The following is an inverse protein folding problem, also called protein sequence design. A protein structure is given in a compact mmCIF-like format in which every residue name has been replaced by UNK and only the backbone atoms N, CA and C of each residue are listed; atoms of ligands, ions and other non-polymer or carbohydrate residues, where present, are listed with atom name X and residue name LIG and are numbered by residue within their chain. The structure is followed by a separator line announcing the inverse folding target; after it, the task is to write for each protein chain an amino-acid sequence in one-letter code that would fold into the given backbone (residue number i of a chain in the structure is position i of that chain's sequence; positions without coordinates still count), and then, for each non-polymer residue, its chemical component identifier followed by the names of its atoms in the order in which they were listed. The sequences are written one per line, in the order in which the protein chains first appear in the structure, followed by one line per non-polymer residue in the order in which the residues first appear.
data_IF_165706693008
#
_entry.id   IF_165706693008
#
_cell.length_a   1.000
_cell.length_b   1.000
_cell.length_c   1.000
_cell.angle_alpha   90.00
_cell.angle_beta   90.00
_cell.angle_gamma   90.00
#
_symmetry.space_group_name_H-M   'P 1'
#
loop_
_entity.id
_entity.type
_entity.pdbx_description
1 polymer ?
#
# COMPACT_ATOMS: atom_id res chain seq x y z
N UNK A 1 24.05 5.35 4.18
CA UNK A 1 22.65 5.11 3.32
C UNK A 1 22.16 6.20 3.43
N UNK A 2 22.33 6.29 1.48
CA UNK A 2 21.83 7.61 0.96
C UNK A 2 20.28 7.67 0.64
N UNK A 3 19.43 8.74 1.76
CA UNK A 3 18.07 9.07 1.74
C UNK A 3 17.74 9.59 0.20
N UNK A 4 17.12 8.94 -0.94
CA UNK A 4 16.81 9.25 -1.96
C UNK A 4 15.33 10.06 -1.55
N UNK A 5 15.37 11.24 -1.71
CA UNK A 5 14.06 12.31 -1.66
C UNK A 5 13.19 12.35 -2.49
N UNK A 6 12.20 11.20 -1.92
CA UNK A 6 11.48 11.02 -3.32
C UNK A 6 10.62 12.19 -4.00
N UNK A 7 10.72 12.37 -5.26
CA UNK A 7 10.12 13.75 -6.11
C UNK A 7 8.74 13.83 -6.12
N UNK A 8 8.14 14.95 -6.00
CA UNK A 8 6.75 15.17 -5.73
C UNK A 8 5.99 14.82 -7.22
N UNK A 9 5.17 13.82 -7.57
CA UNK A 9 4.41 13.62 -8.28
C UNK A 9 3.63 15.11 -8.93
N UNK A 10 4.14 15.13 -10.11
CA UNK A 10 2.95 16.36 -11.09
C UNK A 10 1.63 16.11 -10.80
N UNK A 11 1.11 17.60 -10.24
CA UNK A 11 -0.12 17.33 -9.61
C UNK A 11 -1.09 17.05 -11.06
N UNK A 12 -2.75 16.66 -10.33
CA UNK A 12 -3.33 16.04 -11.45
C UNK A 12 -4.38 17.44 -12.32
N UNK A 13 -4.12 17.85 -13.31
CA UNK A 13 -4.72 18.69 -14.54
C UNK A 13 -6.55 18.60 -14.39
N UNK A 14 -6.89 19.71 -14.87
CA UNK A 14 -8.16 19.39 -14.80
C UNK A 14 -9.17 18.43 -15.82
N UNK A 15 -8.28 18.48 -17.23
CA UNK A 15 -8.38 17.27 -17.97
C UNK A 15 -7.95 15.77 -17.50
N UNK A 16 -6.86 15.70 -16.85
CA UNK A 16 -6.83 14.42 -15.99
C UNK A 16 -7.46 13.96 -15.27
N UNK A 17 -7.98 15.01 -14.52
CA UNK A 17 -9.37 14.94 -13.65
C UNK A 17 -10.83 14.36 -14.07
N UNK A 18 -10.91 15.22 -15.30
CA UNK A 18 -12.42 14.98 -15.43
C UNK A 18 -12.32 13.23 -16.61
N UNK A 19 -11.26 12.94 -17.22
CA UNK A 19 -10.81 11.78 -18.15
C UNK A 19 -10.61 10.99 -16.85
N UNK A 20 -9.99 10.49 -15.30
CA UNK A 20 -10.30 9.67 -14.48
C UNK A 20 -11.95 9.26 -14.22
N UNK A 21 -12.65 10.51 -13.91
CA UNK A 21 -13.87 10.79 -13.58
C UNK A 21 -14.82 9.97 -14.52
N UNK A 22 -14.41 10.43 -16.15
CA UNK A 22 -14.93 9.75 -16.87
C UNK A 22 -14.57 7.95 -17.30
N UNK A 23 -13.71 7.38 -16.70
CA UNK A 23 -13.33 6.34 -16.87
C UNK A 23 -13.45 5.45 -15.70
N UNK A 24 -13.73 5.93 -14.32
CA UNK A 24 -14.52 5.32 -13.01
C UNK A 24 -15.65 5.46 -13.57
N UNK A 25 -16.89 6.20 -14.18
CA UNK A 25 -18.02 6.32 -14.56
C UNK A 25 -18.34 4.96 -15.14
N UNK A 26 -17.22 4.85 -16.11
CA UNK A 26 -17.92 3.45 -17.27
C UNK A 26 -17.80 2.18 -16.09
N UNK A 27 -17.06 2.29 -14.71
CA UNK A 27 -16.44 0.46 -13.99
C UNK A 27 -17.46 1.25 -12.75
N UNK A 28 -18.55 1.80 -12.46
CA UNK A 28 -18.90 2.64 -11.35
C UNK A 28 -19.53 1.32 -10.48
N UNK A 29 -20.30 0.55 -11.44
CA UNK A 29 -20.81 -0.97 -10.64
C UNK A 29 -19.47 -1.69 -9.89
N UNK A 30 -18.66 -1.69 -10.66
CA UNK A 30 -17.51 -2.64 -9.87
C UNK A 30 -17.22 -1.46 -8.95
N UNK A 31 -16.33 -0.92 -9.14
CA UNK A 31 -15.53 0.53 -7.93
C UNK A 31 -16.33 0.84 -7.13
N UNK A 32 -17.48 1.24 -6.79
CA UNK A 32 -18.83 1.78 -5.96
C UNK A 32 -19.14 0.79 -5.49
N UNK A 33 -18.89 -0.39 -6.09
CA UNK A 33 -19.90 -1.53 -5.13
C UNK A 33 -19.54 -2.11 -3.62
N UNK A 34 -20.47 -1.93 -2.77
CA UNK A 34 -20.30 -2.23 -0.96
C UNK A 34 -19.83 -3.05 -0.75
N UNK A 35 -19.38 -4.49 -1.39
CA UNK A 35 -19.49 -5.88 -1.20
C UNK A 35 -18.01 -5.82 -0.96
N UNK A 36 -17.70 -6.68 0.38
CA UNK A 36 -16.43 -6.81 0.91
C UNK A 36 -16.14 -7.90 0.46
N UNK A 37 -15.51 -8.93 -0.40
CA UNK A 37 -15.36 -10.69 -0.38
C UNK A 37 -14.16 -10.86 -0.99
N UNK A 38 -13.50 -11.49 -1.13
CA UNK A 38 -12.38 -11.50 -1.69
C UNK A 38 -11.66 -11.37 -3.40
N UNK A 39 -13.63 -11.74 -3.68
CA UNK A 39 -13.21 -11.82 -5.37
C UNK A 39 -13.72 -10.35 -5.76
N UNK A 40 -14.50 -9.58 -5.09
CA UNK A 40 -15.04 -8.17 -4.85
C UNK A 40 -13.76 -7.30 -4.84
N UNK A 41 -12.76 -7.62 -4.12
CA UNK A 41 -11.27 -7.08 -4.06
C UNK A 41 -10.53 -7.32 -5.46
N UNK A 42 -10.32 -8.45 -5.66
CA UNK A 42 -9.49 -8.78 -7.06
C UNK A 42 -10.13 -8.12 -8.18
N UNK A 43 -11.86 -8.11 -7.98
CA UNK A 43 -12.29 -7.24 -9.97
C UNK A 43 -12.60 -5.73 -9.22
N UNK A 44 -12.38 -5.12 -8.05
CA UNK A 44 -12.12 -3.72 -7.93
C UNK A 44 -10.61 -3.74 -8.76
N UNK A 45 -9.19 -4.31 -8.02
CA UNK A 45 -8.01 -4.02 -8.31
C UNK A 45 -8.13 -4.39 -9.76
N UNK A 46 -8.48 -5.25 -11.13
CA UNK A 46 -8.61 -5.16 -12.41
C UNK A 46 -9.04 -4.10 -12.86
N UNK A 47 -10.24 -3.91 -12.25
CA UNK A 47 -11.17 -2.94 -12.85
C UNK A 47 -9.91 -1.35 -12.52
N UNK A 48 -9.37 -1.05 -11.17
CA UNK A 48 -8.09 0.02 -11.55
C UNK A 48 -7.10 -0.26 -12.34
N UNK A 49 -6.35 -0.84 -12.57
CA UNK A 49 -5.51 -1.74 -13.54
C UNK A 49 -5.67 -0.95 -14.83
N UNK A 50 -7.43 -1.73 -15.25
CA UNK A 50 -7.87 -1.27 -16.35
C UNK A 50 -7.89 -0.11 -17.13
N UNK A 51 -8.23 0.69 -15.69
CA UNK A 51 -8.62 2.19 -15.57
C UNK A 51 -7.15 2.84 -16.08
N UNK A 52 -6.18 2.30 -15.18
CA UNK A 52 -4.96 2.92 -15.63
C UNK A 52 -4.53 2.67 -17.21
N UNK A 53 -4.45 1.34 -17.30
CA UNK A 53 -3.99 1.38 -19.07
C UNK A 53 -4.80 2.23 -19.80
N UNK A 54 -6.34 2.12 -19.66
CA UNK A 54 -7.02 3.54 -20.46
C UNK A 54 -6.43 4.88 -20.08
N UNK A 55 -6.08 5.17 -18.52
CA UNK A 55 -6.05 6.91 -18.71
C UNK A 55 -4.65 6.80 -19.27
N UNK A 56 -3.49 6.38 -18.94
CA UNK A 56 -2.27 6.15 -19.98
C UNK A 56 -2.21 6.41 -21.73
N UNK A 57 -3.01 5.36 -22.05
CA UNK A 57 -3.64 5.58 -23.04
C UNK A 57 -3.90 6.74 -24.08
N UNK A 58 -5.16 7.52 -23.30
CA UNK A 58 -5.53 8.30 -23.53
C UNK A 58 -4.89 9.77 -22.71
N UNK A 59 -4.02 10.06 -22.21
CA UNK A 59 -3.41 11.19 -21.26
C UNK A 59 -1.97 11.47 -22.16
N UNK A 60 -1.57 10.56 -22.94
CA UNK A 60 -0.51 10.66 -23.72
C UNK A 60 0.87 11.57 -23.09
N UNK A 61 1.19 11.95 -21.83
CA UNK A 61 1.41 13.05 -21.51
C UNK A 61 2.55 11.97 -20.00
N UNK A 62 1.72 12.05 -19.09
CA UNK A 62 1.91 11.55 -17.78
C UNK A 62 0.91 9.86 -17.65
N UNK A 63 2.06 9.12 -17.01
CA UNK A 63 1.59 7.90 -17.09
C UNK A 63 1.25 7.86 -15.15
N UNK A 64 0.39 7.23 -14.71
CA UNK A 64 -0.19 7.57 -13.49
C UNK A 64 -0.59 6.03 -13.19
N UNK A 65 -0.13 5.23 -11.98
CA UNK A 65 -0.31 3.84 -11.71
C UNK A 65 -1.37 3.81 -11.34
N UNK A 66 -1.95 2.93 -11.26
CA UNK A 66 -3.48 2.89 -10.45
C UNK A 66 -3.93 2.78 -8.89
N UNK A 67 -2.65 3.14 -8.17
CA UNK A 67 -2.20 3.10 -6.77
C UNK A 67 -2.87 4.72 -6.77
N UNK A 68 -1.98 5.56 -7.27
CA UNK A 68 -2.25 7.18 -7.52
C UNK A 68 -3.57 7.69 -8.20
N UNK A 69 -4.28 7.03 -9.13
CA UNK A 69 -5.43 7.21 -9.51
C UNK A 69 -6.65 6.90 -8.43
N UNK A 70 -6.71 5.84 -8.00
CA UNK A 70 -7.42 5.41 -7.16
C UNK A 70 -7.26 6.40 -5.45
N UNK A 71 -6.40 6.99 -5.08
CA UNK A 71 -6.25 7.86 -3.95
C UNK A 71 -6.71 9.45 -4.28
N UNK A 72 -6.41 9.67 -5.68
CA UNK A 72 -7.14 10.93 -6.08
C UNK A 72 -8.37 10.80 -6.12
N UNK A 73 -9.23 9.66 -6.46
CA UNK A 73 -10.82 9.93 -7.08
C UNK A 73 -11.20 9.60 -5.27
N UNK A 74 -10.48 8.62 -4.23
CA UNK A 74 -10.99 9.06 -2.84
C UNK A 74 -10.98 10.11 -2.24
N UNK A 75 -9.94 11.02 -2.61
CA UNK A 75 -9.42 12.27 -2.27
C UNK A 75 -10.73 13.07 -2.76
N UNK A 76 -11.29 13.27 -3.76
CA UNK A 76 -12.00 13.58 -4.08
C UNK A 76 -14.00 13.07 -3.87
N UNK A 77 -13.95 11.97 -3.35
CA UNK A 77 -15.18 12.04 -3.16
C UNK A 77 -14.84 12.34 -1.30
N UNK A 78 -13.48 12.65 -0.71
CA UNK A 78 -13.57 13.13 1.09
C UNK A 78 -14.02 14.56 0.47
N UNK A 79 -13.34 15.19 -0.56
CA UNK A 79 -13.52 16.71 -0.69
C UNK A 79 -15.17 17.31 -1.23
N UNK A 80 -16.09 15.76 -1.78
CA UNK A 80 -17.32 16.28 -2.05
C UNK A 80 -18.09 16.12 -1.08
N UNK A 81 -18.11 15.07 -0.02
CA UNK A 81 -18.94 15.25 1.42
C UNK A 81 -18.32 16.51 2.15
N UNK A 82 -17.00 16.92 2.31
CA UNK A 82 -16.67 17.56 3.04
C UNK A 82 -17.48 19.32 2.59
N UNK A 83 -17.74 19.25 1.06
CA UNK A 83 -18.22 20.29 0.19
C UNK A 83 -19.73 20.44 1.07
N UNK A 84 -20.63 19.16 0.66
CA UNK A 84 -21.87 18.58 1.04
C UNK A 84 -22.33 19.27 2.80
N UNK A 85 -21.56 18.54 3.58
CA UNK A 85 -21.09 19.15 5.17
C UNK A 85 -21.34 21.21 5.19
N UNK A 86 -20.77 21.71 4.55
CA UNK A 86 -20.39 22.83 4.66
C UNK A 86 -21.66 23.80 3.77
N UNK A 87 -22.21 23.26 2.90
CA UNK A 87 -23.50 23.49 1.75
C UNK A 87 -24.53 22.98 2.94
N UNK A 88 -24.59 22.34 3.37
CA UNK A 88 -25.65 21.86 4.42
C UNK A 88 -25.91 22.56 5.81
N UNK A 89 -24.49 22.87 6.35
CA UNK A 89 -24.72 23.51 7.94
C UNK A 89 -24.70 25.33 7.78
N UNK A 90 -24.56 25.82 6.03
CA UNK A 90 -24.70 27.14 6.04
C UNK A 90 -26.41 27.38 5.49
N UNK A 91 -26.90 26.30 5.25
CA UNK A 91 -28.88 26.68 4.82
C UNK A 91 -29.34 26.19 6.45
N UNK A 92 -28.72 25.51 7.20
CA UNK A 92 -29.13 26.20 9.04
C UNK A 92 -28.80 27.01 9.65
N UNK A 93 -28.10 28.07 8.74
CA UNK A 93 -27.82 29.58 9.61
C UNK A 93 -28.92 30.67 8.64
N UNK A 94 -29.87 30.83 9.76
CA UNK A 94 -30.97 31.95 8.99
C UNK A 94 -30.37 33.05 9.31
N UNK A 95 -28.88 33.82 9.54
CA UNK A 95 -28.33 35.12 10.17
C UNK A 95 -27.97 35.41 9.38
N UNK A 96 -28.61 36.28 8.39
CA UNK A 96 -28.16 37.30 7.51
C UNK A 96 -26.85 37.40 6.29
N UNK A 97 -25.85 37.13 6.82
CA UNK A 97 -24.63 36.83 6.52
C UNK A 97 -24.46 36.67 4.87
N UNK A 98 -23.75 37.15 3.91
CA UNK A 98 -23.14 36.58 2.85
C UNK A 98 -22.51 35.04 2.46
N UNK A 99 -23.14 34.15 2.04
CA UNK A 99 -22.91 32.64 2.14
C UNK A 99 -22.04 32.37 1.15
N UNK A 100 -21.02 32.23 1.64
CA UNK A 100 -19.21 32.10 1.08
C UNK A 100 -20.19 30.25 0.14
N UNK A 101 -20.65 29.48 -0.25
CA UNK A 101 -21.61 28.35 -0.24
C UNK A 101 -20.10 27.71 -1.35
N UNK A 102 -19.50 26.98 -1.38
CA UNK A 102 -18.28 26.34 -1.91
C UNK A 102 -19.06 25.30 -3.07
N UNK A 103 -18.55 26.24 -4.42
CA UNK A 103 -19.61 25.26 -5.79
C UNK A 103 -18.40 24.28 -6.11
N UNK A 104 -19.53 23.13 -6.57
CA UNK A 104 -18.85 21.89 -6.62
C UNK A 104 -18.57 22.11 -8.49
N UNK A 105 -17.29 21.57 -8.63
CA UNK A 105 -17.25 21.13 -9.78
C UNK A 105 -18.25 20.39 -10.73
N UNK A 106 -17.93 20.38 -12.25
CA UNK A 106 -18.57 19.38 -12.91
C UNK A 106 -17.81 17.86 -12.56
N UNK A 107 -16.67 17.99 -12.28
CA UNK A 107 -16.13 16.89 -12.15
C UNK A 107 -16.66 15.73 -10.72
N UNK A 108 -16.49 16.72 -9.59
CA UNK A 108 -17.01 16.76 -8.21
C UNK A 108 -18.77 16.28 -8.55
N UNK A 109 -19.35 17.14 -9.37
CA UNK A 109 -21.11 17.06 -9.32
C UNK A 109 -21.13 15.56 -9.90
N UNK A 110 -20.61 15.14 -11.07
CA UNK A 110 -20.09 13.34 -11.91
C UNK A 110 -20.30 12.56 -10.64
N UNK A 111 -19.16 12.85 -9.95
CA UNK A 111 -18.80 11.88 -8.70
C UNK A 111 -19.88 11.64 -7.66
N UNK A 112 -20.09 13.45 -7.33
CA UNK A 112 -21.40 12.88 -6.30
C UNK A 112 -22.77 12.31 -6.58
N UNK A 113 -22.54 12.26 -7.81
CA UNK A 113 -24.08 11.34 -8.63
C UNK A 113 -24.04 10.14 -8.47
N UNK A 114 -22.48 9.70 -8.90
CA UNK A 114 -21.91 8.34 -9.15
C UNK A 114 -22.37 7.51 -7.58
N UNK A 115 -21.95 8.06 -6.47
CA UNK A 115 -21.78 7.54 -5.15
C UNK A 115 -23.45 7.77 -4.61
N UNK A 116 -24.31 8.43 -5.40
CA UNK A 116 -25.46 8.80 -5.19
C UNK A 116 -26.02 7.46 -5.41
N UNK A 117 -26.16 7.56 -6.41
CA UNK A 117 -26.89 6.56 -7.16
C UNK A 117 -26.35 4.85 -6.27
N UNK A 118 -25.10 4.89 -5.81
CA UNK A 118 -24.97 3.79 -4.67
C UNK A 118 -25.35 3.72 -3.72
N UNK A 119 -25.84 4.67 -3.24
CA UNK A 119 -26.68 4.68 -1.87
C UNK A 119 -28.46 4.37 -2.28
N UNK A 120 -29.06 3.52 -1.98
CA UNK A 120 -30.33 3.41 -2.08
C UNK A 120 -30.66 4.11 0.03
N UNK A 121 -31.17 4.52 -0.02
CA UNK A 121 -31.41 5.62 0.61
C UNK A 121 -31.08 5.19 2.46
N UNK A 122 -30.10 5.82 3.42
CA UNK A 122 -29.79 6.13 4.84
C UNK A 122 -29.79 7.45 5.23
N UNK A 123 -30.86 7.95 4.90
CA UNK A 123 -31.12 9.11 5.64
C UNK A 123 -31.18 9.25 7.05
N UNK A 124 -29.86 8.64 7.97
CA UNK A 124 -29.90 8.62 9.12
C UNK A 124 -30.17 10.18 9.53
N UNK A 125 -30.97 11.00 10.10
CA UNK A 125 -30.87 11.97 10.66
C UNK A 125 -29.64 11.83 11.92
N UNK A 126 -29.40 12.77 11.81
CA UNK A 126 -28.74 12.83 13.08
C UNK A 126 -28.59 14.41 13.12
N UNK A 127 -30.13 15.07 14.15
CA UNK A 127 -29.67 16.16 15.07
C UNK A 127 -29.30 15.91 16.20
N UNK A 128 -27.76 16.24 16.49
CA UNK A 128 -27.54 17.03 17.26
C UNK A 128 -26.48 18.13 17.73
N UNK A 129 -26.38 19.25 17.96
CA UNK A 129 -25.51 20.39 19.10
C UNK A 129 -24.29 20.22 18.67
N UNK A 130 -23.41 21.16 18.52
CA UNK A 130 -22.17 21.75 18.94
C UNK A 130 -21.41 21.84 19.97
N UNK A 131 -20.52 20.84 20.76
CA UNK A 131 -19.70 21.85 21.48
C UNK A 131 -18.42 20.29 21.90
N UNK A 132 -17.56 20.60 22.38
CA UNK A 132 -16.06 20.35 22.06
C UNK A 132 -15.03 19.31 22.51
N UNK A 133 -13.72 19.74 21.73
CA UNK A 133 -12.83 18.23 21.51
C UNK A 133 -12.95 17.62 23.34
N UNK A 134 -12.79 16.56 22.96
CA UNK A 134 -12.15 15.12 24.06
C UNK A 134 -12.07 13.78 23.21
N UNK A 135 -11.19 13.72 22.95
CA UNK A 135 -10.88 12.48 22.29
C UNK A 135 -11.29 10.96 23.66
N UNK A 136 -12.24 10.29 22.56
CA UNK A 136 -11.83 8.84 22.91
C UNK A 136 -12.90 8.16 22.11
N UNK A 137 -12.89 6.93 21.87
CA UNK A 137 -12.36 5.50 20.73
C UNK A 137 -13.55 5.38 19.63
N UNK A 138 -13.47 5.62 18.05
CA UNK A 138 -14.19 5.00 17.64
C UNK A 138 -14.35 3.64 17.85
N UNK A 139 -15.36 3.58 17.63
CA UNK A 139 -14.94 1.89 17.67
C UNK A 139 -15.23 1.20 15.86
N UNK A 140 -14.41 0.29 16.04
CA UNK A 140 -13.52 0.31 14.76
C UNK A 140 -14.73 -0.96 14.00
N UNK A 141 -15.14 0.06 12.53
CA UNK A 141 -15.74 -0.73 11.82
C UNK A 141 -14.80 -2.41 11.70
N UNK A 142 -15.70 -2.96 11.06
CA UNK A 142 -15.47 -4.97 11.06
C UNK A 142 -14.53 -4.85 10.06
N UNK A 143 -14.33 -3.97 8.60
CA UNK A 143 -13.50 -3.83 8.16
C UNK A 143 -11.65 -3.38 8.42
N UNK A 144 -11.76 -2.44 9.27
CA UNK A 144 -10.72 -2.15 9.66
C UNK A 144 -9.83 -3.41 10.11
N UNK A 145 -10.41 -4.03 10.78
CA UNK A 145 -10.03 -5.54 11.59
C UNK A 145 -9.35 -6.20 10.36
N UNK A 146 -9.37 -6.76 9.48
CA UNK A 146 -9.52 -7.36 7.62
C UNK A 146 -8.21 -7.09 6.96
N UNK A 147 -8.33 -5.37 7.06
CA UNK A 147 -7.25 -4.94 6.83
C UNK A 147 -5.82 -5.30 7.50
N UNK A 148 -5.96 -4.58 8.70
CA UNK A 148 -4.86 -5.05 10.08
C UNK A 148 -4.64 -6.52 9.94
N UNK A 149 -5.40 -7.31 9.74
CA UNK A 149 -4.92 -8.80 9.49
C UNK A 149 -3.67 -8.92 9.03
N UNK A 150 -4.57 -8.82 7.60
CA UNK A 150 -3.64 -8.66 6.26
C UNK A 150 -2.38 -8.41 6.48
N UNK A 151 -2.37 -7.16 6.77
CA UNK A 151 -1.48 -6.23 7.26
C UNK A 151 0.23 -6.82 7.95
N UNK A 152 -0.81 -7.10 9.08
CA UNK A 152 0.01 -7.98 9.90
C UNK A 152 0.42 -9.25 9.74
N UNK A 153 -0.26 -10.27 9.01
CA UNK A 153 0.35 -11.35 8.17
C UNK A 153 0.93 -10.88 7.36
N UNK A 154 1.13 -10.02 6.62
CA UNK A 154 2.34 -9.88 5.47
C UNK A 154 3.58 -9.19 6.56
N UNK A 155 3.77 -8.62 7.35
CA UNK A 155 4.40 -8.29 8.68
C UNK A 155 5.39 -9.52 9.13
N UNK A 156 4.53 -10.80 9.47
CA UNK A 156 4.53 -11.81 9.82
C UNK A 156 5.32 -12.49 8.94
N UNK A 157 4.90 -13.40 7.90
CA UNK A 157 5.50 -13.45 6.55
C UNK A 157 7.16 -12.88 6.16
N UNK A 158 6.76 -12.00 6.45
CA UNK A 158 8.34 -10.67 6.35
C UNK A 158 9.30 -11.59 7.07
N UNK A 159 8.83 -11.27 8.28
CA UNK A 159 9.28 -11.51 9.04
C UNK A 159 10.51 -13.09 9.07
N UNK A 160 9.17 -13.92 9.06
CA UNK A 160 9.29 -15.50 8.82
C UNK A 160 10.47 -15.29 7.94
N UNK A 161 10.54 -14.68 6.67
CA UNK A 161 11.36 -14.82 5.68
C UNK A 161 13.06 -14.66 5.86
N UNK A 162 12.67 -13.22 6.70
CA UNK A 162 14.35 -12.91 7.68
C UNK A 162 14.99 -13.55 7.98
N UNK A 163 14.21 -14.12 9.07
CA UNK A 163 14.68 -15.27 10.17
C UNK A 163 15.28 -16.68 9.24
N UNK A 164 14.44 -17.19 8.24
CA UNK A 164 15.08 -18.18 7.19
C UNK A 164 16.37 -17.51 6.93
N UNK A 165 16.59 -16.75 6.28
CA UNK A 165 17.59 -16.12 5.47
C UNK A 165 19.02 -15.61 6.65
N UNK A 166 18.50 -15.64 7.59
CA UNK A 166 19.39 -15.34 9.23
C UNK A 166 19.99 -16.79 9.50
N UNK A 167 19.09 -17.66 9.46
CA UNK A 167 19.40 -18.99 9.98
C UNK A 167 20.37 -19.45 8.61
N UNK A 168 19.90 -19.12 7.25
CA UNK A 168 21.02 -20.05 6.27
C UNK A 168 22.32 -19.65 6.17
N UNK A 169 22.65 -17.97 6.74
CA UNK A 169 23.43 -17.79 6.75
C UNK A 169 24.23 -18.05 7.99
N UNK A 170 23.65 -17.98 9.12
CA UNK A 170 24.49 -19.20 10.21
C UNK A 170 25.18 -20.24 10.16
N UNK A 171 24.27 -21.18 9.23
CA UNK A 171 24.46 -22.44 8.91
C UNK A 171 25.55 -22.67 7.84
N UNK A 172 25.68 -21.40 7.07
CA UNK A 172 26.62 -21.40 5.61
C UNK A 172 28.09 -21.27 6.51
N UNK A 173 27.94 -20.10 7.85
CA UNK A 173 29.45 -19.75 8.48
C UNK A 173 29.52 -20.92 8.93
N UNK A 174 29.22 -21.45 9.82
CA UNK A 174 29.59 -23.22 10.37
C UNK A 174 29.57 -23.86 9.59
N UNK A 175 29.67 -24.35 8.30
CA UNK A 175 29.99 -25.04 7.37
C UNK A 175 32.07 -24.82 7.08
N UNK A 176 31.11 -23.16 6.81
CA UNK A 176 32.94 -22.38 6.27
C UNK A 176 33.96 -22.71 7.15
N UNK A 177 33.72 -22.90 8.56
CA UNK A 177 34.67 -23.17 9.92
C UNK A 177 35.08 -24.71 9.69
N UNK A 178 33.96 -25.37 9.84
CA UNK A 178 34.15 -26.91 9.92
C UNK A 178 35.37 -26.90 8.48
N UNK A 179 34.91 -26.35 7.25
CA UNK A 179 35.65 -26.75 6.30
C UNK A 179 37.07 -26.62 6.27
N UNK A 180 37.42 -25.54 6.66
CA UNK A 180 38.57 -24.77 7.26
C UNK A 180 39.52 -25.23 8.40
N UNK A 181 38.84 -26.04 9.24
CA UNK A 181 38.80 -27.30 10.22
C UNK A 181 39.50 -28.01 9.74
N UNK A 182 38.73 -29.04 8.70
CA UNK A 182 39.63 -29.85 7.98
C UNK A 182 40.69 -29.72 6.89
N UNK A 183 40.88 -28.49 6.29
CA UNK A 183 41.87 -28.26 5.23
C UNK A 183 43.00 -28.21 6.31
N UNK A 184 42.73 -27.56 8.08
CA UNK A 184 44.19 -27.87 8.70
C UNK A 184 44.65 -29.39 9.13
N UNK A 185 43.52 -29.66 9.19
CA UNK A 185 43.82 -31.41 9.59
C UNK A 185 44.42 -31.83 8.41
N UNK A 186 43.82 -31.90 7.38
CA UNK A 186 44.82 -32.85 6.31
C UNK A 186 46.07 -32.36 5.70
N UNK A 187 46.46 -30.98 6.40
CA UNK A 187 47.75 -30.30 5.90
C UNK A 187 48.89 -30.64 7.25
N UNK A 188 48.13 -30.25 8.61
CA UNK A 188 49.18 -31.59 9.67
C UNK A 188 49.32 -32.87 9.72
N UNK A 189 48.38 -34.02 9.01
CA UNK A 189 48.33 -35.03 8.68
C UNK A 189 49.43 -35.65 7.67
N UNK A 190 49.80 -34.42 6.74
CA UNK A 190 50.22 -34.75 5.48
C UNK A 190 51.90 -34.27 6.13
N UNK A 191 51.84 -33.20 6.45
CA UNK A 191 53.42 -32.84 7.52
C UNK A 191 53.72 -33.76 8.46
N UNK A 192 53.27 -34.89 9.12
CA UNK A 192 52.99 -35.82 9.67
C UNK A 192 53.68 -37.46 9.02
N UNK A 193 53.21 -37.20 7.63
CA UNK A 193 53.37 -38.50 7.20
C UNK A 193 54.97 -38.20 6.47
N UNK A 194 55.00 -36.99 5.91
CA UNK A 194 56.15 -36.28 5.27
C UNK A 194 57.57 -36.36 6.38
N UNK A 195 57.28 -36.52 7.85
CA UNK A 195 58.31 -35.97 8.74
C UNK A 195 58.54 -37.87 9.06
N UNK A 196 57.86 -38.51 9.20
CA UNK A 196 57.45 -40.19 9.25
C UNK A 196 58.83 -40.58 8.07
N UNK A 197 58.32 -40.34 7.03
CA UNK A 197 59.20 -40.98 5.62
C UNK A 197 60.30 -40.11 5.94
N UNK A 198 60.78 -39.03 6.54
CA UNK A 198 62.19 -38.34 6.70
C UNK A 198 62.82 -39.69 7.74
N UNK A 199 62.40 -39.79 8.54
CA UNK A 199 63.48 -40.35 9.84
C UNK A 199 63.64 -41.60 9.13
N UNK A 200 62.51 -42.33 8.73
CA UNK A 200 62.56 -43.97 8.10
C UNK A 200 63.76 -43.91 7.54
N UNK A 201 63.87 -43.27 6.50
CA UNK A 201 64.78 -42.45 5.26
C UNK A 201 66.18 -42.41 5.97
N UNK A 202 66.27 -41.91 7.20
CA UNK A 202 67.25 -41.47 8.15
C UNK A 202 67.71 -42.74 8.98
N UNK A 203 67.05 -43.86 9.38
CA UNK A 203 67.48 -44.93 10.07
C UNK A 203 67.81 -45.97 8.85
N UNK A 204 67.44 -45.30 7.99
CA UNK A 204 67.98 -46.74 6.25
C UNK A 204 69.26 -46.11 6.32
N UNK A 205 70.13 -44.80 6.62
CA UNK A 205 71.21 -44.82 5.98
C UNK A 205 72.44 -44.57 7.10
N UNK A 206 71.76 -44.93 8.50
CA UNK A 206 72.94 -45.49 9.52
C UNK A 206 73.27 -47.13 9.65
#
# INVERSE_FOLDING_TARGET
MVKHKRERSVNFTHEETDLLVSLVEAKKQIIENKKSDAATWQDKEKAWKEIETAFNASSGSVFRNHKHLKLKYEAMKKDIRKKRAMIRADRCKTGGGMSTTPVLTRAEQKVQEMIRLSIEENESSDSDVVLPCNQKPKEKKPMDKLIEEKFEIAKIQKQIVIEELEQKLLQRKILEKELKHKDVMHELEQQHLLLKIEFLKKNLRE
#
